data_IF_627048613522
#
_entry.id   IF_627048613522
#
_cell.length_a   1.000
_cell.length_b   1.000
_cell.length_c   1.000
_cell.angle_alpha   90.00
_cell.angle_beta   90.00
_cell.angle_gamma   90.00
#
_symmetry.space_group_name_H-M   'P 1'
#
loop_
_entity.id
_entity.type
_entity.pdbx_description
1 polymer ?
#
# COMPACT_ATOMS: atom_id res chain seq x y z
N UNK A 1 1.83 27.56 1.12
CA UNK A 1 1.27 27.40 -0.25
C UNK A 1 1.80 26.34 -0.98
N UNK A 2 1.30 25.12 -1.41
CA UNK A 2 1.23 23.95 -2.69
C UNK A 2 1.49 25.13 -3.78
N UNK A 3 2.51 24.82 -4.57
CA UNK A 3 2.54 25.49 -5.56
C UNK A 3 2.01 24.12 -6.68
N UNK A 4 1.18 25.13 -7.58
CA UNK A 4 0.43 23.77 -8.74
C UNK A 4 1.66 23.24 -9.41
N UNK A 5 1.29 21.58 -9.13
CA UNK A 5 2.20 20.78 -9.75
C UNK A 5 1.29 20.64 -11.43
N UNK A 6 1.73 20.94 -12.72
CA UNK A 6 1.57 20.79 -13.56
C UNK A 6 1.22 19.21 -14.00
N UNK A 7 1.93 18.43 -14.12
CA UNK A 7 1.97 17.50 -14.49
C UNK A 7 0.48 16.46 -13.42
N UNK A 8 -0.08 15.72 -14.32
CA UNK A 8 -0.49 14.77 -13.73
C UNK A 8 0.27 13.57 -12.66
N UNK A 9 -0.67 13.31 -11.54
CA UNK A 9 -0.31 12.19 -10.95
C UNK A 9 -0.17 10.68 -11.51
N UNK A 10 0.93 10.10 -11.47
CA UNK A 10 0.83 8.86 -12.15
C UNK A 10 -0.07 7.51 -11.69
N UNK A 11 -1.34 7.68 -11.85
CA UNK A 11 -2.50 6.93 -11.83
C UNK A 11 -2.35 5.65 -11.47
N UNK A 12 -1.52 4.94 -12.76
CA UNK A 12 -1.45 3.39 -12.98
C UNK A 12 0.16 3.23 -11.70
N UNK A 13 1.23 3.85 -11.25
CA UNK A 13 1.85 3.70 -10.68
C UNK A 13 1.37 3.94 -9.43
N UNK A 14 0.65 4.70 -8.90
CA UNK A 14 -0.14 4.85 -7.62
C UNK A 14 -1.00 3.09 -7.30
N UNK A 15 -1.58 3.04 -8.38
CA UNK A 15 -2.95 1.27 -8.04
C UNK A 15 -1.75 0.47 -8.07
N UNK A 16 -0.60 0.32 -8.47
CA UNK A 16 0.14 -1.08 -8.65
C UNK A 16 1.04 -0.78 -6.79
N UNK A 17 1.50 0.39 -5.99
CA UNK A 17 1.76 0.57 -5.14
C UNK A 17 0.70 0.25 -4.06
N UNK A 18 -0.51 0.53 -4.16
CA UNK A 18 -1.47 0.33 -3.82
C UNK A 18 -1.72 -1.28 -3.29
N UNK A 19 -1.39 -2.02 -4.55
CA UNK A 19 -1.26 -3.35 -4.73
C UNK A 19 -0.45 -3.99 -3.99
N UNK A 20 1.01 -3.38 -4.22
CA UNK A 20 2.30 -3.71 -3.42
C UNK A 20 1.96 -3.65 -1.87
N UNK A 21 1.57 -2.13 -1.39
CA UNK A 21 0.97 -2.25 -0.02
C UNK A 21 0.05 -3.59 0.82
N UNK A 22 -1.09 -3.47 -0.21
CA UNK A 22 -1.95 -4.87 0.16
C UNK A 22 -0.87 -6.35 0.56
N UNK A 23 0.06 -6.58 -0.48
CA UNK A 23 0.50 -7.63 -0.72
C UNK A 23 1.68 -7.56 0.93
N UNK A 24 2.44 -6.68 0.59
CA UNK A 24 3.18 -6.41 1.88
C UNK A 24 2.42 -6.74 3.30
N UNK A 25 0.92 -5.79 3.23
CA UNK A 25 0.43 -6.17 4.70
C UNK A 25 -0.13 -8.03 5.25
N UNK A 26 -0.11 -8.66 3.62
CA UNK A 26 -0.50 -10.19 3.53
C UNK A 26 0.83 -11.03 4.06
N UNK A 27 1.89 -10.51 3.92
CA UNK A 27 3.20 -10.78 4.18
C UNK A 27 3.48 -10.65 5.22
N UNK A 28 3.40 -9.50 5.77
CA UNK A 28 3.92 -9.20 7.31
C UNK A 28 3.23 -10.03 8.57
N UNK A 29 3.64 -10.92 8.96
CA UNK A 29 3.57 -11.76 9.98
C UNK A 29 2.77 -10.65 10.96
N UNK A 30 1.99 -11.80 11.52
CA UNK A 30 0.67 -10.97 12.40
C UNK A 30 0.99 -10.34 13.90
N UNK A 31 2.69 -10.39 14.51
CA UNK A 31 2.51 -10.35 15.91
C UNK A 31 3.55 -8.83 15.54
N UNK A 32 4.22 -8.57 13.78
CA UNK A 32 4.49 -7.76 13.64
C UNK A 32 3.41 -6.59 13.53
N UNK A 33 2.65 -5.85 15.00
CA UNK A 33 1.84 -4.83 14.74
C UNK A 33 2.13 -3.81 13.91
N UNK A 34 3.52 -3.02 14.28
CA UNK A 34 4.02 -2.02 14.34
C UNK A 34 4.18 -1.31 12.46
N UNK A 35 5.22 -2.54 12.00
CA UNK A 35 4.95 -2.64 10.66
C UNK A 35 3.60 -2.77 10.00
N UNK A 36 2.67 -3.57 10.25
CA UNK A 36 1.27 -3.76 9.29
C UNK A 36 0.52 -2.55 9.82
N UNK A 37 0.57 -1.60 10.56
CA UNK A 37 0.15 -0.57 11.03
C UNK A 37 0.65 0.66 9.99
N UNK A 38 2.10 0.54 9.80
CA UNK A 38 2.79 1.20 8.95
C UNK A 38 2.37 1.23 7.47
N UNK A 39 2.14 -0.20 7.21
CA UNK A 39 1.99 -0.70 5.42
C UNK A 39 0.15 -0.28 5.46
N UNK A 40 -0.55 -0.25 6.49
CA UNK A 40 -2.00 0.31 6.58
C UNK A 40 -2.28 1.79 6.34
N UNK A 41 -1.02 2.33 6.56
CA UNK A 41 -1.43 3.83 7.01
C UNK A 41 -0.80 4.14 5.57
N UNK A 42 0.56 4.32 5.14
CA UNK A 42 0.74 3.97 3.27
C UNK A 42 -0.08 4.09 2.73
N UNK A 43 -0.49 2.71 2.58
CA UNK A 43 -1.77 1.71 1.00
C UNK A 43 -3.08 3.17 1.63
N UNK A 44 -3.51 3.56 3.35
CA UNK A 44 -4.41 4.51 3.13
C UNK A 44 -4.41 5.58 2.57
N UNK A 45 -3.29 6.67 2.23
CA UNK A 45 -2.35 7.93 1.49
C UNK A 45 -2.67 7.17 0.65
N UNK A 46 -2.01 6.71 -0.23
CA UNK A 46 -2.15 6.70 -1.69
C UNK A 46 -3.56 6.18 -2.31
N UNK A 47 -4.44 5.46 -1.27
CA UNK A 47 -5.89 5.38 -1.91
C UNK A 47 -6.50 6.97 -2.10
N UNK A 48 -5.81 7.51 -0.79
CA UNK A 48 -6.34 9.21 -0.63
C UNK A 48 -6.14 10.09 -2.36
N UNK A 49 -5.02 9.86 -1.93
CA UNK A 49 -4.02 10.36 -3.40
C UNK A 49 -4.56 10.12 -4.80
N UNK A 50 -5.02 9.19 -5.04
CA UNK A 50 -5.53 8.45 -6.37
C UNK A 50 -7.34 8.68 -6.46
N UNK A 51 -7.88 8.91 -5.61
CA UNK A 51 -8.93 9.67 -5.28
C UNK A 51 -8.89 11.20 -5.98
N UNK A 52 -8.06 11.37 -4.62
CA UNK A 52 -7.99 13.10 -5.30
C UNK A 52 -7.91 13.53 -6.84
N UNK A 53 -6.60 12.24 -7.41
CA UNK A 53 -6.49 12.84 -9.07
C UNK A 53 -7.25 12.51 -9.29
N UNK A 54 -8.23 11.29 -9.58
CA UNK A 54 -9.41 11.08 -10.11
C UNK A 54 -10.44 11.96 -10.30
N UNK A 55 -10.94 12.59 -9.21
CA UNK A 55 -12.08 13.84 -8.98
C UNK A 55 -11.58 15.19 -9.28
N UNK A 56 -10.18 15.23 -9.25
CA UNK A 56 -9.42 16.74 -9.46
C UNK A 56 -8.79 16.93 -10.93
N UNK A 57 -9.04 17.60 -11.36
CA UNK A 57 -8.30 18.51 -12.81
C UNK A 57 -6.47 18.90 -12.19
N UNK A 58 -5.99 18.20 -12.62
CA UNK A 58 -4.19 18.76 -12.51
C UNK A 58 -3.48 19.69 -11.89
N UNK A 59 -4.81 20.71 -12.68
CA UNK A 59 -4.38 22.07 -12.98
C UNK A 59 -4.94 22.69 -11.30
N UNK A 60 -5.71 22.08 -10.11
CA UNK A 60 -5.98 22.30 -8.92
C UNK A 60 -5.34 22.09 -7.87
N UNK A 61 -5.26 23.00 -6.65
CA UNK A 61 -5.12 22.79 -5.53
C UNK A 61 -4.94 21.64 -5.09
N UNK A 62 -6.07 21.27 -5.26
CA UNK A 62 -6.59 19.65 -4.92
C UNK A 62 -5.67 18.50 -5.00
N UNK A 63 -5.31 18.74 -6.42
CA UNK A 63 -4.58 17.81 -7.40
C UNK A 63 -3.27 17.66 -6.67
N UNK A 64 -3.10 19.10 -6.20
CA UNK A 64 -1.25 19.29 -5.66
C UNK A 64 -1.15 18.54 -4.55
N UNK A 65 -2.77 18.42 -3.70
CA UNK A 65 -2.77 17.91 -2.56
C UNK A 65 -2.98 16.12 -2.56
N UNK A 66 -2.98 15.74 -4.27
CA UNK A 66 -3.28 14.40 -4.66
C UNK A 66 -1.24 13.84 -4.33
N UNK A 67 -0.84 14.51 -4.83
CA UNK A 67 0.69 14.80 -4.83
C UNK A 67 1.76 14.49 -3.20
N UNK A 68 1.24 15.42 -2.77
CA UNK A 68 1.54 15.50 -1.56
C UNK A 68 1.48 14.26 -0.76
N UNK A 69 -0.48 13.57 -0.91
CA UNK A 69 -0.86 12.16 0.11
C UNK A 69 -0.04 11.32 -0.77
N UNK A 70 0.27 11.12 -1.78
CA UNK A 70 0.92 10.15 -2.99
C UNK A 70 2.35 9.86 -2.43
N UNK A 71 3.51 11.41 -2.28
CA UNK A 71 4.61 11.34 -1.49
C UNK A 71 4.53 10.74 0.01
N UNK A 72 4.09 11.08 0.57
CA UNK A 72 3.64 10.53 2.36
C UNK A 72 3.53 8.99 2.24
N UNK A 73 2.58 8.36 1.29
CA UNK A 73 2.16 7.16 1.22
C UNK A 73 3.44 6.38 0.70
N UNK A 74 4.53 7.05 -0.65
CA UNK A 74 5.96 6.41 -0.65
C UNK A 74 6.71 6.25 0.30
N UNK A 75 7.13 7.55 0.89
CA UNK A 75 7.72 7.96 2.10
C UNK A 75 7.41 6.44 3.53
N UNK A 76 6.18 6.53 3.39
CA UNK A 76 5.65 5.10 5.16
C UNK A 76 5.70 4.07 4.59
N UNK A 77 5.62 3.35 2.81
CA UNK A 77 5.71 2.68 2.27
C UNK A 77 7.42 1.72 2.09
N UNK A 78 8.18 2.81 1.48
CA UNK A 78 9.65 2.70 1.61
C UNK A 78 9.86 2.32 3.12
N UNK A 79 10.07 3.26 4.06
CA UNK A 79 10.02 2.41 5.49
C UNK A 79 9.91 1.44 6.08
N UNK A 80 8.90 0.67 5.62
CA UNK A 80 8.30 -0.46 6.13
C UNK A 80 8.58 -1.75 5.30
N UNK A 81 9.84 -0.92 3.88
CA UNK A 81 10.57 -2.36 3.36
C UNK A 81 11.46 -3.01 4.08
N UNK A 82 12.07 -3.76 4.53
CA UNK A 82 13.29 -3.78 4.91
C UNK A 82 14.49 -4.48 4.02
N UNK A 83 15.57 -3.60 3.99
CA UNK A 83 16.63 -3.79 3.44
C UNK A 83 17.07 -5.33 2.82
N UNK A 84 16.38 -6.48 3.70
CA UNK A 84 16.79 -7.70 3.63
C UNK A 84 15.33 -8.48 2.93
N UNK A 85 14.26 -7.54 2.81
CA UNK A 85 13.06 -8.26 2.35
C UNK A 85 13.61 -9.06 0.93
N UNK A 86 12.90 -10.50 0.97
CA UNK A 86 12.80 -11.12 -0.50
C UNK A 86 11.66 -11.13 -0.89
N UNK A 87 11.76 -10.26 -2.22
CA UNK A 87 10.90 -10.82 -2.86
C UNK A 87 9.77 -11.66 -3.47
N UNK A 88 10.61 -12.88 -3.48
CA UNK A 88 10.04 -13.76 -3.12
C UNK A 88 8.63 -14.37 -2.17
N UNK A 89 9.12 -13.84 -1.18
CA UNK A 89 7.54 -13.85 -0.71
C UNK A 89 6.28 -13.37 -0.82
N UNK A 90 6.40 -12.18 -1.41
CA UNK A 90 6.03 -10.99 -1.92
C UNK A 90 4.83 -11.81 -3.37
N UNK A 91 5.61 -12.48 -4.18
CA UNK A 91 5.51 -13.23 -5.90
C UNK A 91 4.40 -14.50 -5.21
N UNK A 92 4.89 -15.40 -4.02
CA UNK A 92 3.97 -16.19 -3.66
C UNK A 92 2.87 -15.40 -3.10
N UNK A 93 2.72 -14.90 -2.31
CA UNK A 93 1.53 -14.03 -1.89
C UNK A 93 0.60 -13.31 -2.77
N UNK A 94 1.17 -12.78 -3.99
CA UNK A 94 0.21 -12.18 -5.42
C UNK A 94 -0.12 -13.55 -5.50
N UNK A 95 0.76 -14.68 -6.36
CA UNK A 95 0.17 -15.56 -6.93
C UNK A 95 -0.77 -16.74 -6.06
N UNK A 96 -0.64 -16.75 -4.83
CA UNK A 96 -1.96 -17.16 -4.53
C UNK A 96 -3.31 -16.52 -3.91
N UNK A 97 -3.60 -15.18 -4.16
CA UNK A 97 -4.43 -14.13 -4.71
C UNK A 97 -4.75 -13.93 -5.94
N UNK A 98 -3.88 -14.60 -6.53
CA UNK A 98 -4.36 -14.93 -8.87
C UNK A 98 -5.23 -16.45 -8.23
N UNK A 99 -4.76 -17.27 -8.16
CA UNK A 99 -4.49 -18.51 -8.22
C UNK A 99 -6.09 -18.77 -7.18
N UNK A 100 -6.69 -17.87 -5.95
CA UNK A 100 -7.84 -18.41 -5.45
C UNK A 100 -8.75 -17.36 -5.39
N UNK A 101 -8.41 -16.51 -6.99
CA UNK A 101 -9.79 -15.34 -7.51
C UNK A 101 -9.83 -13.93 -6.09
N UNK A 102 -8.58 -14.09 -5.87
CA UNK A 102 -8.59 -12.70 -4.77
C UNK A 102 -9.18 -13.37 -3.01
N UNK A 103 -9.44 -14.29 -3.00
CA UNK A 103 -10.01 -14.45 -1.22
C UNK A 103 -8.35 -15.11 -0.88
N UNK A 104 -8.67 -14.17 0.44
CA UNK A 104 -7.16 -15.24 1.88
C UNK A 104 -7.29 -16.01 1.99
N UNK A 105 -6.23 -16.72 1.89
CA UNK A 105 -6.28 -18.30 2.01
C UNK A 105 -6.74 -18.10 3.97
N UNK A 106 -7.55 -19.14 4.32
CA UNK A 106 -7.94 -19.29 6.11
C UNK A 106 -6.95 -19.28 6.77
N UNK A 107 -6.89 -18.28 7.43
CA UNK A 107 -5.40 -17.62 8.53
C UNK A 107 -5.01 -19.26 9.18
N UNK A 108 -3.99 -19.40 9.71
CA UNK A 108 -3.55 -20.41 10.48
C UNK A 108 -4.16 -20.15 11.56
N UNK A 109 -5.06 -20.81 12.35
CA UNK A 109 -5.29 -20.43 13.58
C UNK A 109 -4.05 -20.64 14.55
N UNK A 110 -3.61 -19.77 15.63
CA UNK A 110 -2.92 -19.60 16.45
C UNK A 110 -2.86 -21.28 17.24
N UNK A 111 -2.01 -21.95 17.67
CA UNK A 111 -2.24 -23.57 18.15
C UNK A 111 -2.46 -22.43 19.61
N UNK A 112 -3.55 -23.60 20.10
CA UNK A 112 -3.97 -23.32 21.19
C UNK A 112 -2.97 -23.40 22.59
N UNK A 113 -3.29 -22.95 23.73
CA UNK A 113 -2.82 -22.91 24.98
C UNK A 113 -2.39 -23.99 25.09
N UNK A 114 -1.67 -24.54 25.70
CA UNK A 114 -1.79 -26.39 26.17
C UNK A 114 -2.07 -25.74 27.47
N UNK A 115 -3.07 -26.04 28.29
CA UNK A 115 -3.64 -26.22 29.69
C UNK A 115 -2.61 -27.07 30.62
#
# INVERSE_FOLDING_TARGET
MLRPRPDPLPVEAVRDLIGIARIMWRATAEDDQRRRRQIASGGRKLRRALAMALQHPPSSEKHSEAWRWAEEGCRELGEAISYFEKATVWVQVATRAVVNGGEPAPRPRPPKPRR
#
